data_IF_249880821649
#
_entry.id   IF_249880821649
#
_cell.length_a   1.000
_cell.length_b   1.000
_cell.length_c   1.000
_cell.angle_alpha   90.00
_cell.angle_beta   90.00
_cell.angle_gamma   90.00
#
_symmetry.space_group_name_H-M   'P 1'
#
loop_
_entity.id
_entity.type
_entity.pdbx_description
1 polymer ?
#
# COMPACT_ATOMS: atom_id res chain seq x y z
N UNK A 1 7.71 23.27 82.76
CA UNK A 1 9.12 23.34 83.01
C UNK A 1 10.10 23.47 82.23
N UNK A 2 10.01 24.65 81.67
CA UNK A 2 10.75 25.82 81.70
C UNK A 2 12.20 25.61 80.53
N UNK A 3 12.40 26.50 79.58
CA UNK A 3 13.23 27.23 79.73
C UNK A 3 14.25 26.84 78.65
N UNK A 4 14.26 27.91 77.41
CA UNK A 4 15.03 29.28 77.60
C UNK A 4 15.87 29.20 77.31
N UNK A 5 17.02 29.47 75.95
CA UNK A 5 18.01 30.01 75.96
C UNK A 5 18.71 30.26 74.58
N UNK A 6 18.50 31.54 73.64
CA UNK A 6 18.95 32.58 72.95
C UNK A 6 20.44 32.22 72.85
N UNK A 7 20.86 32.79 71.26
CA UNK A 7 21.46 33.41 70.74
C UNK A 7 22.12 33.19 69.22
N UNK A 8 21.74 33.59 68.26
CA UNK A 8 22.80 35.68 67.77
C UNK A 8 24.36 35.05 67.28
N UNK A 9 23.70 35.02 65.49
CA UNK A 9 24.81 35.68 64.66
C UNK A 9 25.52 34.27 63.77
N UNK A 10 25.85 34.64 62.78
CA UNK A 10 26.55 35.31 62.08
C UNK A 10 26.16 35.10 60.24
N UNK A 11 26.19 36.19 59.58
CA UNK A 11 25.78 36.30 58.34
C UNK A 11 26.73 35.30 57.66
N UNK A 12 26.97 34.28 55.79
CA UNK A 12 27.33 34.32 55.28
C UNK A 12 26.59 34.04 54.13
N UNK A 13 26.93 35.27 53.39
CA UNK A 13 26.26 34.58 52.15
C UNK A 13 27.15 34.12 50.98
N UNK A 14 26.95 33.01 50.59
CA UNK A 14 27.23 32.10 49.33
C UNK A 14 26.46 32.17 48.26
N UNK A 15 26.53 32.74 47.16
CA UNK A 15 25.56 33.22 46.05
C UNK A 15 25.52 31.83 45.78
N UNK A 16 25.14 30.81 45.21
CA UNK A 16 24.63 29.94 44.03
C UNK A 16 24.42 30.37 42.85
N UNK A 17 25.09 30.65 42.26
CA UNK A 17 24.93 30.74 40.52
C UNK A 17 24.75 29.29 39.78
N UNK A 18 23.26 30.00 39.81
CA UNK A 18 23.08 28.39 39.40
C UNK A 18 23.03 28.69 37.57
N UNK A 19 23.79 28.26 37.16
CA UNK A 19 24.51 28.41 35.41
C UNK A 19 23.35 27.15 35.02
N UNK A 20 22.73 27.98 34.11
CA UNK A 20 21.27 27.29 33.38
C UNK A 20 22.24 26.90 32.41
N UNK A 21 22.70 25.67 31.91
CA UNK A 21 23.62 25.50 30.63
C UNK A 21 22.06 25.48 29.29
N UNK A 22 22.16 25.93 28.91
CA UNK A 22 20.87 26.03 27.77
C UNK A 22 21.48 25.30 26.97
N UNK A 23 20.94 23.91 27.09
CA UNK A 23 21.25 22.55 25.97
C UNK A 23 20.55 23.36 24.88
N UNK A 24 21.36 23.93 24.29
CA UNK A 24 20.49 24.01 22.66
C UNK A 24 20.61 22.73 22.26
N UNK A 25 19.98 21.80 22.38
CA UNK A 25 19.32 20.45 21.31
C UNK A 25 19.12 21.05 20.00
N UNK A 26 20.43 21.06 19.36
CA UNK A 26 19.78 20.87 17.84
C UNK A 26 19.22 19.61 17.47
N UNK A 27 17.98 19.73 17.34
CA UNK A 27 17.31 18.89 16.46
C UNK A 27 17.30 19.05 15.22
N UNK A 28 18.71 18.40 14.93
CA UNK A 28 18.19 18.18 13.64
C UNK A 28 17.03 17.22 13.12
N UNK A 29 16.11 18.54 12.54
CA UNK A 29 15.19 18.27 11.56
C UNK A 29 16.07 17.52 10.22
N UNK A 30 15.89 16.42 10.53
CA UNK A 30 16.22 15.27 9.62
C UNK A 30 15.02 15.80 8.41
N UNK A 31 14.93 17.08 7.77
CA UNK A 31 14.45 17.25 6.32
C UNK A 31 14.05 15.69 5.24
N UNK A 32 14.02 14.81 5.64
CA UNK A 32 13.55 13.90 4.38
C UNK A 32 12.42 14.40 3.30
N UNK A 33 12.94 15.42 2.71
CA UNK A 33 12.05 15.77 1.32
C UNK A 33 12.39 14.70 0.52
N UNK A 34 11.58 14.23 0.63
CA UNK A 34 11.28 12.96 -0.84
C UNK A 34 11.26 13.80 -2.14
N UNK A 35 11.89 13.67 -3.19
CA UNK A 35 12.19 14.46 -4.45
C UNK A 35 11.39 14.20 -5.14
N UNK A 36 10.30 15.13 -5.82
CA UNK A 36 9.68 14.77 -6.98
C UNK A 36 9.94 13.73 -8.17
N UNK A 37 11.08 13.58 -8.20
CA UNK A 37 11.37 12.33 -8.31
C UNK A 37 12.54 11.24 -8.17
N UNK A 38 12.45 9.91 -8.06
CA UNK A 38 13.72 9.06 -7.97
C UNK A 38 13.44 8.66 -8.69
N UNK A 39 14.72 8.04 -9.33
CA UNK A 39 15.34 6.91 -10.44
C UNK A 39 16.31 6.17 -9.90
N UNK A 40 15.40 4.91 -10.15
CA UNK A 40 16.44 3.56 -9.63
C UNK A 40 17.90 3.49 -10.17
N UNK A 41 19.15 3.73 -9.59
CA UNK A 41 20.12 3.49 -10.08
C UNK A 41 20.49 2.22 -10.64
N UNK A 42 19.10 1.05 -11.03
CA UNK A 42 19.10 0.17 -11.71
C UNK A 42 18.22 -0.17 -12.29
N UNK A 43 17.67 -0.72 -13.32
CA UNK A 43 16.90 -1.95 -14.11
C UNK A 43 17.07 -3.68 -13.27
N UNK A 44 16.46 -3.94 -14.70
CA UNK A 44 16.27 -5.43 -14.14
C UNK A 44 15.20 -6.07 -12.42
N UNK A 45 14.49 -5.53 -12.21
CA UNK A 45 13.93 -5.49 -11.64
C UNK A 45 12.29 -4.79 -12.34
N UNK A 46 11.41 -5.45 -12.32
CA UNK A 46 9.76 -4.57 -12.49
C UNK A 46 9.25 -4.30 -11.24
N UNK A 47 8.56 -3.02 -10.68
CA UNK A 47 7.81 -2.82 -9.63
C UNK A 47 6.62 -2.36 -10.14
N UNK A 48 5.80 -3.58 -9.68
CA UNK A 48 4.17 -3.42 -10.09
C UNK A 48 3.39 -2.20 -8.62
N UNK A 49 3.50 -2.78 -7.44
CA UNK A 49 3.25 -2.72 -6.05
C UNK A 49 4.30 -1.64 -5.52
N UNK A 50 4.03 -0.40 -4.98
CA UNK A 50 4.64 0.46 -4.03
C UNK A 50 4.12 0.40 -2.98
N UNK A 51 4.76 0.81 -1.65
CA UNK A 51 4.28 1.07 -0.33
C UNK A 51 5.32 1.74 0.23
N UNK A 52 4.70 2.70 1.40
CA UNK A 52 5.82 2.89 2.02
C UNK A 52 5.35 2.58 3.45
N UNK A 53 6.64 2.13 4.32
CA UNK A 53 7.04 2.34 5.26
C UNK A 53 7.70 3.18 6.55
N UNK A 54 6.44 3.60 6.79
CA UNK A 54 6.79 5.35 7.87
C UNK A 54 7.93 5.26 8.99
N UNK A 55 7.72 3.49 9.25
CA UNK A 55 8.56 3.37 10.44
C UNK A 55 9.98 3.37 10.01
N UNK A 56 10.48 2.60 9.17
CA UNK A 56 11.48 2.90 8.35
C UNK A 56 12.05 3.83 7.57
N UNK A 57 11.06 4.47 7.20
CA UNK A 57 11.36 5.84 6.33
C UNK A 57 11.76 6.03 5.36
N UNK A 58 11.03 4.44 4.18
CA UNK A 58 11.54 3.76 2.74
C UNK A 58 10.60 3.44 2.42
N UNK A 59 10.68 3.42 1.12
CA UNK A 59 9.57 2.98 0.07
C UNK A 59 10.30 1.43 -0.24
N UNK A 60 9.14 0.78 -0.13
CA UNK A 60 9.43 -0.94 -0.62
C UNK A 60 8.40 -1.04 -2.09
N UNK A 61 9.43 -2.23 -2.83
CA UNK A 61 8.16 -2.26 -3.89
C UNK A 61 8.62 -4.29 -4.47
N UNK A 62 7.80 -4.63 -4.74
CA UNK A 62 7.69 -6.20 -5.00
C UNK A 62 8.60 -6.05 -6.73
N UNK A 63 8.63 -6.98 -7.14
CA UNK A 63 9.21 -7.11 -8.69
C UNK A 63 8.83 -8.96 -9.27
N UNK A 64 7.95 -7.97 -10.16
CA UNK A 64 7.21 -9.06 -11.39
C UNK A 64 8.46 -10.34 -11.68
N UNK A 65 9.81 -9.03 -11.88
CA UNK A 65 10.21 -10.06 -12.57
C UNK A 65 11.45 -11.25 -12.05
N UNK A 66 11.19 -11.58 -10.58
CA UNK A 66 12.03 -11.81 -10.03
C UNK A 66 11.39 -12.56 -8.09
N UNK A 67 10.36 -11.98 -7.86
CA UNK A 67 9.67 -11.84 -7.29
C UNK A 67 10.29 -11.08 -5.87
N UNK A 68 11.56 -10.66 -5.81
CA UNK A 68 12.61 -9.98 -4.77
C UNK A 68 11.84 -9.06 -4.20
N UNK A 69 11.55 -8.52 -2.86
CA UNK A 69 10.99 -7.11 -2.51
C UNK A 69 12.28 -6.35 -2.09
N UNK A 70 11.79 -5.39 -2.89
CA UNK A 70 13.03 -4.16 -2.79
C UNK A 70 12.50 -2.77 -2.11
N UNK A 71 13.41 -2.25 -1.50
CA UNK A 71 13.94 -1.25 -0.70
C UNK A 71 14.26 -0.25 -2.24
N UNK A 72 13.87 0.91 -2.31
CA UNK A 72 13.49 2.03 -2.38
C UNK A 72 14.37 3.14 -1.99
N UNK A 73 15.31 3.75 -1.82
CA UNK A 73 15.60 4.98 -1.19
C UNK A 73 15.53 6.42 -2.08
N UNK A 74 15.49 7.50 -1.41
CA UNK A 74 15.59 8.51 -1.71
C UNK A 74 16.61 8.71 -2.56
N UNK A 75 17.75 8.43 -2.81
CA UNK A 75 18.79 8.68 -3.45
C UNK A 75 18.46 7.35 -4.99
N UNK A 76 17.81 6.72 -4.98
CA UNK A 76 17.34 5.67 -6.03
C UNK A 76 17.82 4.49 -5.74
N UNK A 77 18.93 4.07 -4.63
CA UNK A 77 19.39 2.78 -4.31
C UNK A 77 18.32 2.09 -4.50
N UNK A 78 18.78 1.12 -4.91
CA UNK A 78 17.81 -0.49 -4.72
C UNK A 78 18.46 -1.64 -4.14
N UNK A 79 17.64 -1.96 -3.34
CA UNK A 79 18.01 -2.75 -1.93
C UNK A 79 17.43 -3.81 -1.69
N UNK A 80 17.76 -5.37 -2.06
CA UNK A 80 16.82 -6.15 -1.69
C UNK A 80 16.78 -6.18 -0.15
N UNK A 81 15.31 -6.50 0.30
CA UNK A 81 14.85 -6.28 1.85
C UNK A 81 14.11 -8.15 1.87
N UNK A 82 14.04 -8.57 1.18
CA UNK A 82 13.22 -10.29 1.18
C UNK A 82 13.77 -10.84 -0.36
N UNK A 83 14.59 -11.86 -0.01
CA UNK A 83 14.96 -12.89 -1.07
C UNK A 83 14.16 -14.11 -0.72
N UNK A 84 13.51 -14.52 -1.42
CA UNK A 84 12.63 -16.08 -0.88
C UNK A 84 12.15 -16.37 -2.77
N UNK A 85 12.61 -17.96 -2.77
CA UNK A 85 12.29 -18.79 -3.63
C UNK A 85 11.21 -19.34 -3.94
N UNK A 86 10.06 -19.05 -2.62
CA UNK A 86 8.63 -18.80 -2.98
C UNK A 86 8.18 -17.76 -3.43
N UNK A 87 8.65 -16.97 -3.53
CA UNK A 87 7.97 -15.56 -4.41
C UNK A 87 8.08 -16.08 -5.96
N UNK A 88 7.67 -16.00 -6.87
CA UNK A 88 7.48 -16.08 -7.96
C UNK A 88 7.33 -14.81 -8.80
N UNK A 89 5.96 -13.61 -8.33
CA UNK A 89 6.00 -12.55 -8.98
C UNK A 89 5.45 -12.06 -8.24
N UNK A 90 5.75 -10.82 -7.40
CA UNK A 90 5.75 -9.90 -6.19
C UNK A 90 4.74 -8.91 -7.04
N UNK A 91 3.08 -8.71 -7.07
CA UNK A 91 2.29 -7.57 -7.83
C UNK A 91 2.15 -6.72 -6.70
N UNK A 92 0.87 -6.36 -6.07
CA UNK A 92 0.54 -5.57 -4.87
C UNK A 92 1.25 -5.92 -3.76
N UNK A 93 1.84 -4.96 -3.23
CA UNK A 93 1.91 -5.14 -1.64
C UNK A 93 1.74 -3.69 -0.53
N UNK A 94 0.92 -4.57 0.39
CA UNK A 94 1.10 -3.65 1.34
C UNK A 94 1.37 -3.77 2.90
N UNK A 95 1.90 -2.67 3.37
CA UNK A 95 2.68 -2.21 4.95
C UNK A 95 1.28 -2.55 5.74
N UNK A 96 1.50 -3.42 6.84
CA UNK A 96 0.54 -3.13 8.20
C UNK A 96 1.09 -2.96 9.12
N UNK A 97 1.79 -1.67 9.54
CA UNK A 97 2.76 -1.52 10.53
C UNK A 97 1.64 -1.38 11.58
N UNK A 98 0.56 -1.72 12.61
CA UNK A 98 0.31 -1.23 13.02
C UNK A 98 0.49 -3.19 13.95
N UNK A 99 0.64 -4.16 12.88
CA UNK A 99 1.16 -5.70 13.34
C UNK A 99 2.66 -5.92 13.02
N UNK A 100 3.25 -5.37 12.50
CA UNK A 100 4.58 -5.55 11.78
C UNK A 100 4.71 -6.59 10.89
N UNK A 101 3.69 -6.43 9.80
CA UNK A 101 3.52 -7.29 8.50
C UNK A 101 3.46 -6.31 7.30
N UNK A 102 4.40 -7.59 6.34
CA UNK A 102 4.56 -6.82 5.06
C UNK A 102 3.32 -7.73 3.84
N UNK A 103 2.85 -7.67 3.73
CA UNK A 103 1.43 -8.23 2.84
C UNK A 103 1.96 -7.99 1.47
N UNK A 104 1.42 -9.23 0.62
CA UNK A 104 2.54 -9.64 -0.51
C UNK A 104 1.43 -10.20 -1.56
N UNK A 105 0.67 -10.03 -2.83
CA UNK A 105 0.29 -10.09 -3.78
C UNK A 105 1.44 -10.96 -4.34
N UNK A 106 1.44 -12.93 -4.41
CA UNK A 106 2.23 -13.43 -5.06
C UNK A 106 1.74 -14.14 -6.17
N UNK A 107 2.01 -13.77 -7.33
CA UNK A 107 1.03 -14.49 -8.37
C UNK A 107 2.27 -15.13 -9.43
N UNK A 108 1.60 -15.78 -10.51
CA UNK A 108 2.98 -16.25 -11.55
C UNK A 108 2.41 -15.37 -12.42
N UNK A 109 3.55 -14.87 -13.04
CA UNK A 109 3.51 -13.77 -14.50
C UNK A 109 2.16 -14.02 -15.48
N UNK A 110 1.55 -13.14 -15.48
CA UNK A 110 0.05 -12.58 -16.25
C UNK A 110 0.46 -12.83 -17.44
N UNK A 111 1.66 -13.44 -18.27
CA UNK A 111 1.55 -13.82 -19.51
C UNK A 111 1.73 -15.15 -19.80
N UNK A 112 2.20 -15.31 -18.93
CA UNK A 112 2.24 -17.07 -18.88
C UNK A 112 1.00 -18.38 -19.34
N UNK A 113 1.24 -19.21 -19.91
CA UNK A 113 0.21 -19.93 -20.06
C UNK A 113 -0.09 -21.31 -18.98
N UNK A 114 -1.49 -21.11 -19.45
CA UNK A 114 -1.99 -22.12 -17.87
C UNK A 114 -3.14 -21.36 -16.55
N UNK A 115 -3.01 -22.11 -15.50
CA UNK A 115 -4.01 -21.26 -14.76
C UNK A 115 -3.88 -20.45 -13.46
N UNK A 116 -2.31 -19.71 -13.78
CA UNK A 116 -1.79 -19.04 -13.33
C UNK A 116 -1.72 -19.73 -11.63
N UNK A 117 -0.90 -18.44 -10.61
CA UNK A 117 -1.20 -18.80 -9.18
C UNK A 117 -2.03 -17.59 -8.44
N UNK A 118 -2.46 -17.82 -7.12
CA UNK A 118 -3.02 -16.76 -6.20
C UNK A 118 -2.49 -17.07 -5.04
N UNK A 119 -1.62 -16.54 -4.54
CA UNK A 119 -1.26 -16.65 -3.27
C UNK A 119 -0.85 -14.99 -2.23
N UNK A 120 -0.79 -14.90 -1.24
CA UNK A 120 0.07 -14.42 -0.20
C UNK A 120 0.37 -14.47 0.52
N UNK A 121 1.68 -14.05 0.47
CA UNK A 121 2.67 -14.05 1.40
C UNK A 121 2.49 -12.95 2.76
N UNK A 122 3.12 -13.34 3.69
CA UNK A 122 2.84 -12.32 4.84
C UNK A 122 4.53 -12.62 5.70
N UNK A 123 4.95 -11.57 5.58
CA UNK A 123 6.59 -11.34 6.51
C UNK A 123 6.16 -10.31 7.22
N UNK A 124 6.60 -10.56 8.57
CA UNK A 124 7.49 -9.81 9.47
C UNK A 124 8.18 -8.65 9.01
N UNK A 125 7.81 -7.44 9.00
CA UNK A 125 8.06 -6.08 8.17
C UNK A 125 9.44 -5.81 8.83
N UNK A 126 9.89 -5.75 9.90
CA UNK A 126 11.06 -5.34 11.03
C UNK A 126 12.29 -6.50 10.31
N UNK A 127 12.15 -7.97 9.76
CA UNK A 127 13.30 -8.72 9.95
C UNK A 127 13.35 -9.70 8.74
N UNK A 128 12.08 -9.41 8.12
CA UNK A 128 11.66 -9.65 6.48
C UNK A 128 11.58 -11.82 6.75
N UNK A 129 11.09 -12.17 7.92
CA UNK A 129 10.76 -13.51 8.00
C UNK A 129 9.56 -13.50 7.64
N UNK A 130 9.33 -15.47 6.84
CA UNK A 130 8.31 -15.40 6.48
C UNK A 130 7.30 -16.27 7.37
N UNK A 131 6.06 -15.10 8.12
CA UNK A 131 5.53 -15.84 8.52
C UNK A 131 4.46 -16.85 7.45
N UNK A 132 3.73 -16.31 6.70
CA UNK A 132 2.63 -17.71 5.73
C UNK A 132 2.77 -17.44 4.12
N UNK A 133 2.95 -18.68 3.99
CA UNK A 133 2.32 -18.28 2.30
C UNK A 133 1.18 -19.34 2.31
N UNK A 134 0.04 -18.49 1.54
CA UNK A 134 -1.52 -18.97 1.70
C UNK A 134 -1.84 -19.19 0.27
N UNK A 135 -2.07 -20.08 -0.16
CA UNK A 135 -2.90 -20.37 -1.34
C UNK A 135 -3.99 -20.31 -1.53
N UNK A 136 -4.21 -18.72 -2.30
CA UNK A 136 -6.04 -18.03 -2.30
C UNK A 136 -6.91 -19.32 -3.29
N UNK A 137 -5.91 -19.83 -4.27
CA UNK A 137 -6.85 -20.21 -5.07
C UNK A 137 -7.70 -21.56 -5.13
N UNK A 138 -6.62 -22.48 -3.42
CA UNK A 138 -7.24 -23.94 -2.92
C UNK A 138 -8.51 -23.27 -2.30
N UNK A 139 -8.81 -22.07 -2.01
CA UNK A 139 -10.46 -22.08 -1.11
C UNK A 139 -11.51 -21.72 -2.08
N UNK A 140 -11.16 -21.87 -3.75
CA UNK A 140 -12.29 -21.19 -4.54
C UNK A 140 -13.27 -22.95 -4.97
N UNK A 141 -14.45 -23.08 -3.92
CA UNK A 141 -15.30 -23.87 -4.17
C UNK A 141 -15.83 -24.32 -5.85
N UNK A 142 -15.71 -25.37 -6.44
CA UNK A 142 -15.82 -25.89 -7.67
C UNK A 142 -15.89 -24.73 -8.98
N UNK A 143 -14.10 -24.53 -8.96
CA UNK A 143 -13.99 -24.18 -10.16
C UNK A 143 -14.42 -24.44 -11.26
N UNK A 144 -14.58 -23.65 -12.12
CA UNK A 144 -14.59 -23.82 -13.80
C UNK A 144 -13.45 -24.01 -14.10
N UNK A 145 -13.27 -25.19 -15.24
CA UNK A 145 -12.47 -25.92 -15.78
C UNK A 145 -11.25 -25.07 -16.53
N UNK A 146 -11.40 -24.05 -17.24
CA UNK A 146 -10.89 -23.00 -17.18
C UNK A 146 -10.58 -21.50 -16.36
N UNK A 147 -10.75 -21.87 -15.24
CA UNK A 147 -10.67 -20.94 -14.02
C UNK A 147 -9.14 -20.78 -13.82
N UNK A 148 -8.82 -19.14 -14.09
CA UNK A 148 -7.38 -18.75 -14.01
C UNK A 148 -7.23 -17.86 -13.05
N UNK A 149 -6.25 -17.97 -12.42
CA UNK A 149 -5.80 -17.09 -10.89
C UNK A 149 -4.70 -16.23 -11.09
N UNK A 150 -5.32 -14.87 -10.34
CA UNK A 150 -3.86 -14.04 -10.61
C UNK A 150 -4.18 -12.99 -9.06
N UNK A 151 -3.54 -13.22 -7.81
CA UNK A 151 -3.66 -12.55 -6.96
C UNK A 151 -2.72 -11.32 -7.45
N UNK A 152 -3.70 -9.69 -7.28
CA UNK A 152 -2.98 -9.08 -8.11
C UNK A 152 -2.98 -7.77 -6.46
N UNK A 153 -3.54 -7.03 -5.54
CA UNK A 153 -3.82 -6.37 -5.13
C UNK A 153 -4.24 -6.69 -3.68
N UNK A 154 -3.47 -5.75 -2.44
CA UNK A 154 -3.64 -6.15 -0.95
C UNK A 154 -4.43 -5.06 -0.15
N UNK A 155 -5.07 -5.07 0.76
CA UNK A 155 -5.80 -4.47 1.49
C UNK A 155 -6.21 -5.02 2.74
N UNK A 156 -5.64 -4.43 3.77
CA UNK A 156 -6.20 -4.50 5.19
C UNK A 156 -6.80 -3.52 6.21
N UNK A 157 -7.73 -4.57 6.91
CA UNK A 157 -8.94 -3.43 8.39
C UNK A 157 -8.11 -3.15 9.20
N UNK A 158 -8.72 -2.30 10.02
CA UNK A 158 -8.33 -2.13 11.22
C UNK A 158 -8.22 -3.20 12.33
N UNK A 159 -9.04 -4.00 11.71
CA UNK A 159 -9.29 -5.60 12.72
C UNK A 159 -7.76 -6.55 12.11
N UNK A 160 -6.98 -6.60 11.22
CA UNK A 160 -6.41 -7.15 10.76
C UNK A 160 -6.95 -8.18 10.07
N UNK A 161 -7.61 -8.40 9.33
CA UNK A 161 -8.33 -8.99 7.98
C UNK A 161 -8.00 -8.20 6.58
N UNK A 162 -7.41 -9.74 6.21
CA UNK A 162 -6.79 -9.47 4.63
C UNK A 162 -7.75 -9.48 3.82
N UNK A 163 -7.75 -8.74 2.69
CA UNK A 163 -7.96 -8.27 1.66
C UNK A 163 -7.94 -8.88 0.18
N UNK A 164 -7.82 -9.67 -0.67
CA UNK A 164 -6.55 -9.96 -1.90
C UNK A 164 -7.46 -9.54 -2.61
N UNK A 165 -7.42 -8.87 -4.52
CA UNK A 165 -8.22 -9.15 -5.60
C UNK A 165 -7.19 -10.10 -5.99
N UNK A 166 -8.64 -11.11 -7.06
CA UNK A 166 -7.71 -11.73 -8.01
C UNK A 166 -8.26 -11.49 -9.52
N UNK A 167 -7.75 -10.88 -10.30
CA UNK A 167 -7.67 -9.76 -12.06
C UNK A 167 -8.60 -11.28 -12.97
N UNK A 168 -7.85 -12.51 -12.93
CA UNK A 168 -8.60 -13.26 -13.71
C UNK A 168 -9.56 -14.25 -13.41
N UNK A 169 -9.93 -13.79 -11.74
CA UNK A 169 -11.14 -15.00 -11.60
C UNK A 169 -12.15 -13.72 -11.58
N UNK A 170 -11.99 -12.55 -11.19
CA UNK A 170 -13.18 -11.53 -10.60
C UNK A 170 -13.18 -12.10 -8.94
N UNK A 171 -12.09 -11.65 -8.31
CA UNK A 171 -12.75 -12.93 -6.84
C UNK A 171 -12.14 -11.30 -6.07
N UNK A 172 -12.87 -11.67 -4.58
CA UNK A 172 -11.77 -11.06 -3.55
C UNK A 172 -11.46 -12.09 -2.63
N UNK A 173 -10.67 -12.55 -2.19
CA UNK A 173 -10.28 -13.30 -0.85
C UNK A 173 -10.62 -12.45 0.20
N UNK A 174 -10.55 -12.85 1.24
CA UNK A 174 -10.31 -12.78 2.95
C UNK A 174 -9.65 -13.65 3.75
N UNK A 175 -8.59 -13.15 4.23
CA UNK A 175 -7.95 -13.69 4.82
C UNK A 175 -7.64 -13.25 6.53
N UNK A 176 -8.36 -14.37 7.16
CA UNK A 176 -8.51 -13.89 8.76
C UNK A 176 -7.13 -13.82 9.78
N UNK A 177 -7.41 -13.37 11.00
CA UNK A 177 -6.48 -13.07 11.69
C UNK A 177 -5.21 -14.64 12.28
N UNK A 178 -6.17 -15.72 12.04
CA UNK A 178 -5.36 -16.61 12.39
C UNK A 178 -4.65 -17.46 10.32
N UNK A 179 -5.01 -16.44 9.47
CA UNK A 179 -3.94 -16.86 8.36
C UNK A 179 -5.18 -18.32 7.47
N UNK A 180 -6.19 -18.42 8.14
CA UNK A 180 -7.31 -18.80 7.26
C UNK A 180 -8.25 -18.06 5.72
N UNK A 181 -7.87 -18.86 4.52
CA UNK A 181 -8.44 -18.14 3.35
C UNK A 181 -9.83 -18.33 3.67
N UNK A 182 -10.66 -17.24 3.02
CA UNK A 182 -12.13 -17.91 2.08
C UNK A 182 -11.93 -16.64 1.16
N UNK A 183 -13.39 -17.14 0.38
CA UNK A 183 -13.91 -16.40 -0.76
C UNK A 183 -14.46 -15.23 -0.08
N UNK A 184 -14.32 -14.05 -0.26
CA UNK A 184 -15.25 -13.36 0.08
C UNK A 184 -16.61 -12.36 -0.52
N UNK A 185 -16.16 -12.49 -1.48
CA UNK A 185 -17.06 -11.94 -2.70
C UNK A 185 -16.23 -13.29 -4.02
N UNK A 186 -17.36 -13.53 -5.29
CA UNK A 186 -17.20 -13.91 -6.44
C UNK A 186 -17.72 -13.75 -7.45
N UNK A 187 -17.58 -12.62 -8.52
CA UNK A 187 -18.08 -11.89 -9.12
C UNK A 187 -18.28 -12.84 -10.87
N UNK A 188 -17.08 -13.66 -10.47
CA UNK A 188 -17.48 -14.48 -12.04
C UNK A 188 -16.64 -14.18 -13.04
N UNK A 189 -15.93 -14.56 -13.86
CA UNK A 189 -15.29 -14.60 -14.93
C UNK A 189 -15.45 -13.86 -15.96
N UNK A 190 -17.08 -14.14 -15.72
CA UNK A 190 -18.06 -13.40 -17.23
C UNK A 190 -18.32 -12.44 -16.55
N UNK A 191 -18.17 -11.23 -15.39
CA UNK A 191 -18.39 -10.17 -15.07
C UNK A 191 -17.79 -9.11 -15.88
N UNK A 192 -17.09 -9.15 -16.53
CA UNK A 192 -16.16 -8.51 -16.75
C UNK A 192 -15.36 -7.18 -16.00
N UNK A 193 -15.56 -7.67 -14.81
CA UNK A 193 -14.86 -7.21 -14.11
C UNK A 193 -13.06 -7.39 -13.60
N UNK A 194 -12.30 -6.85 -14.24
CA UNK A 194 -10.55 -7.20 -13.94
C UNK A 194 -10.14 -6.88 -12.88
N UNK A 195 -10.59 -7.18 -11.95
CA UNK A 195 -10.15 -6.24 -10.55
C UNK A 195 -8.55 -6.22 -10.14
N UNK A 196 -8.26 -4.73 -10.15
CA UNK A 196 -7.22 -4.33 -9.34
C UNK A 196 -6.53 -4.12 -8.21
N UNK A 197 -6.53 -2.98 -7.68
CA UNK A 197 -6.26 -2.10 -6.82
C UNK A 197 -7.39 -2.32 -6.08
N UNK A 198 -7.71 -2.11 -4.54
CA UNK A 198 -8.29 -2.75 -3.32
C UNK A 198 -7.87 -1.96 -2.14
N UNK A 199 -8.35 -0.97 -1.73
CA UNK A 199 -8.68 -0.18 -0.71
C UNK A 199 -9.64 -0.56 0.75
N UNK A 200 -9.34 -0.79 1.56
CA UNK A 200 -10.54 -1.05 3.01
C UNK A 200 -10.69 0.66 3.27
N UNK A 201 -11.96 1.07 3.58
CA UNK A 201 -12.42 1.84 4.46
C UNK A 201 -12.63 1.86 5.55
N UNK A 202 -12.17 2.84 6.87
CA UNK A 202 -12.54 2.47 8.23
C UNK A 202 -14.30 2.22 8.45
N UNK A 203 -15.24 2.87 7.52
CA UNK A 203 -16.67 2.92 7.99
C UNK A 203 -17.26 1.08 7.23
N UNK A 204 -16.45 0.23 6.84
CA UNK A 204 -16.77 -1.50 7.07
C UNK A 204 -17.12 -1.64 5.56
N UNK A 205 -16.38 -1.09 4.61
CA UNK A 205 -16.48 -1.46 2.81
C UNK A 205 -14.83 -1.88 2.37
N UNK A 206 -14.69 -2.06 1.34
CA UNK A 206 -13.76 -2.15 0.44
C UNK A 206 -14.48 -1.45 -0.60
N UNK A 207 -13.02 -0.52 -1.05
CA UNK A 207 -13.25 -0.01 -3.02
C UNK A 207 -12.34 -0.46 -3.68
N UNK A 208 -12.94 -1.01 -4.59
CA UNK A 208 -12.12 -1.65 -5.43
C UNK A 208 -12.46 -1.26 -7.17
N UNK A 209 -10.84 -1.15 -7.71
CA UNK A 209 -11.07 -0.64 -9.01
C UNK A 209 -10.73 -1.42 -10.18
N UNK A 210 -11.85 -1.42 -11.34
CA UNK A 210 -11.56 -2.69 -12.68
C UNK A 210 -10.62 -2.16 -13.95
N UNK A 211 -9.49 -2.76 -13.71
CA UNK A 211 -8.66 -2.44 -15.15
C UNK A 211 -9.29 -2.15 -16.18
N UNK A 212 -10.25 -2.41 -16.66
CA UNK A 212 -11.00 -2.37 -18.08
C UNK A 212 -11.70 -0.43 -17.86
N UNK A 213 -12.70 -0.55 -17.07
CA UNK A 213 -13.56 0.55 -17.18
C UNK A 213 -13.05 1.80 -16.30
N UNK A 214 -12.15 0.84 -15.48
CA UNK A 214 -12.12 2.40 -13.88
C UNK A 214 -13.10 2.34 -13.45
N UNK A 215 -14.03 1.20 -13.40
CA UNK A 215 -15.13 1.74 -12.38
C UNK A 215 -14.62 1.15 -11.00
N UNK A 216 -15.03 1.84 -9.79
CA UNK A 216 -15.23 1.34 -8.75
C UNK A 216 -16.15 1.10 -8.18
N UNK A 217 -15.76 0.33 -7.47
CA UNK A 217 -16.68 -1.03 -6.88
C UNK A 217 -16.31 -0.81 -5.38
N UNK A 218 -17.89 -0.88 -4.68
CA UNK A 218 -17.90 -0.70 -3.04
C UNK A 218 -18.78 -1.63 -3.30
N UNK A 219 -18.05 -2.57 -1.71
CA UNK A 219 -17.98 -4.09 -1.24
C UNK A 219 -18.54 -3.65 0.43
N UNK A 220 -19.89 -3.66 0.59
CA UNK A 220 -19.84 -3.66 2.25
C UNK A 220 -19.94 -5.21 2.92
N UNK A 221 -18.67 -4.89 3.98
CA UNK A 221 -17.99 -6.70 4.24
C UNK A 221 -18.91 -6.95 5.41
N UNK A 222 -20.40 -6.49 6.08
CA UNK A 222 -21.55 -7.09 6.30
C UNK A 222 -22.44 -7.62 5.56
N UNK A 223 -22.40 -7.44 4.32
CA UNK A 223 -23.11 -7.87 3.41
C UNK A 223 -22.46 -7.75 1.91
N UNK A 224 -21.51 -8.32 1.30
CA UNK A 224 -21.01 -8.39 0.33
C UNK A 224 -21.03 -8.67 -0.99
N UNK A 225 -22.75 -9.83 -1.08
CA UNK A 225 -23.47 -9.70 -2.15
C UNK A 225 -24.00 -8.57 -2.28
N UNK A 226 -24.03 -7.36 -1.51
CA UNK A 226 -24.89 -5.77 -2.12
C UNK A 226 -23.82 -5.03 -2.62
N UNK A 227 -23.19 -5.42 -3.47
CA UNK A 227 -21.94 -4.43 -3.57
C UNK A 227 -22.48 -3.77 -4.60
N UNK A 228 -22.03 -2.54 -4.96
CA UNK A 228 -22.62 -1.43 -6.18
C UNK A 228 -21.33 -0.89 -6.61
N UNK A 229 -21.93 0.07 -7.91
CA UNK A 229 -21.01 0.43 -9.01
C UNK A 229 -20.83 1.93 -8.08
N UNK A 230 -19.26 2.46 -7.66
CA UNK A 230 -19.69 4.14 -7.12
C UNK A 230 -19.78 4.80 -8.52
N UNK A 231 -20.95 5.74 -8.81
CA UNK A 231 -20.86 6.42 -9.38
C UNK A 231 -20.26 7.48 -9.94
N UNK A 232 -19.24 7.62 -10.72
CA UNK A 232 -18.00 8.57 -11.07
C UNK A 232 -18.55 9.69 -12.13
N UNK A 233 -18.02 10.74 -12.04
CA UNK A 233 -18.18 11.76 -12.92
C UNK A 233 -16.92 11.28 -14.21
N UNK A 234 -16.55 11.09 -13.68
CA UNK A 234 -15.01 10.71 -14.74
C UNK A 234 -13.87 8.96 -14.23
N UNK A 235 -14.65 7.88 -14.76
CA UNK A 235 -13.90 7.27 -14.55
C UNK A 235 -12.35 6.64 -14.81
N UNK A 236 -11.37 6.11 -13.89
CA UNK A 236 -10.11 5.68 -14.24
C UNK A 236 -9.60 4.83 -15.44
N UNK A 237 -9.92 4.80 -16.46
CA UNK A 237 -10.49 3.85 -17.64
C UNK A 237 -8.40 3.69 -17.73
N UNK A 238 -8.31 1.83 -17.36
CA UNK A 238 -7.03 1.53 -17.45
C UNK A 238 -6.97 1.11 -15.46
N UNK A 239 -7.65 1.33 -14.98
CA UNK A 239 -7.62 1.52 -13.10
C UNK A 239 -6.74 0.60 -13.08
N UNK A 240 -5.36 0.80 -12.18
CA UNK A 240 -4.48 -0.22 -11.69
C UNK A 240 -4.60 -0.15 -9.79
N UNK A 241 -3.41 0.50 -9.21
CA UNK A 241 -3.35 0.43 -7.94
C UNK A 241 -4.61 1.80 -7.42
N UNK A 242 -5.10 1.37 -5.80
CA UNK A 242 -5.87 2.62 -5.13
C UNK A 242 -4.67 2.92 -4.18
N UNK A 243 -4.84 4.41 -3.79
CA UNK A 243 -4.30 4.52 -2.18
C UNK A 243 -5.36 5.84 -1.68
N UNK A 244 -5.55 5.69 -0.48
CA UNK A 244 -6.67 6.40 0.36
C UNK A 244 -5.38 7.62 0.80
N UNK A 245 -5.49 8.97 0.14
CA UNK A 245 -4.79 10.35 0.32
C UNK A 245 -5.57 10.73 2.33
N UNK A 246 -4.16 11.55 2.43
CA UNK A 246 -4.35 11.66 4.50
C UNK A 246 -5.75 12.63 4.36
N UNK A 247 -6.50 13.67 3.14
CA UNK A 247 -7.83 14.26 3.22
C UNK A 247 -8.69 13.56 2.83
N UNK A 248 -8.84 11.94 2.78
CA UNK A 248 -9.75 10.85 3.13
C UNK A 248 -10.40 10.67 1.19
N UNK A 249 -9.57 11.48 0.76
CA UNK A 249 -9.67 11.23 -0.98
C UNK A 249 -9.18 9.71 -1.02
N UNK A 250 -9.81 8.99 -2.39
CA UNK A 250 -9.30 7.82 -3.29
C UNK A 250 -8.34 8.75 -4.13
N UNK A 251 -6.89 8.09 -4.45
CA UNK A 251 -6.45 7.68 -5.39
C UNK A 251 -6.48 6.50 -6.48
N UNK A 252 -6.87 6.75 -7.42
CA UNK A 252 -7.00 5.75 -8.47
C UNK A 252 -5.32 6.05 -9.36
N UNK A 253 -4.28 4.84 -9.69
CA UNK A 253 -3.42 4.91 -10.73
C UNK A 253 -4.26 4.60 -12.14
N UNK A 254 -4.47 5.09 -13.32
CA UNK A 254 -4.71 4.75 -14.64
C UNK A 254 -3.54 4.75 -15.79
N UNK A 255 -3.46 3.27 -15.68
CA UNK A 255 -2.25 3.30 -16.86
C UNK A 255 -2.77 3.70 -18.26
N UNK A 256 -3.91 3.69 -18.70
CA UNK A 256 -4.19 3.85 -19.95
C UNK A 256 -4.37 5.54 -20.59
N UNK A 257 -4.12 6.42 -19.37
CA UNK A 257 -4.41 7.57 -19.16
C UNK A 257 -2.93 8.05 -19.02
N UNK A 258 -2.03 7.33 -18.53
CA UNK A 258 -0.44 7.81 -17.77
C UNK A 258 -0.60 8.93 -16.51
N UNK A 259 -1.80 8.59 -15.89
CA UNK A 259 -2.22 9.87 -14.56
C UNK A 259 -2.39 8.77 -13.25
N UNK A 260 -2.60 9.92 -12.37
CA UNK A 260 -3.69 9.40 -11.12
C UNK A 260 -4.40 10.45 -10.91
N UNK A 261 -5.65 10.18 -10.58
CA UNK A 261 -7.15 10.51 -10.15
C UNK A 261 -7.89 10.39 -9.16
N UNK A 262 -7.66 11.81 -8.47
CA UNK A 262 -8.16 11.92 -7.12
C UNK A 262 -9.55 12.04 -6.97
N UNK A 263 -10.26 10.79 -6.68
CA UNK A 263 -11.87 11.63 -6.10
C UNK A 263 -12.32 11.80 -4.47
N UNK A 264 -13.25 12.09 -4.61
CA UNK A 264 -13.70 12.60 -3.54
C UNK A 264 -15.49 12.04 -3.17
N UNK A 265 -15.82 11.80 -1.80
CA UNK A 265 -17.14 11.20 -1.85
C UNK A 265 -17.59 11.73 -0.42
N UNK A 266 -19.01 12.48 -0.56
CA UNK A 266 -19.73 13.32 0.70
C UNK A 266 -21.02 11.94 0.88
N UNK A 267 -20.62 11.05 0.43
CA UNK A 267 -22.24 10.37 0.34
C UNK A 267 -22.13 8.67 0.58
N UNK A 268 -20.90 8.63 1.71
CA UNK A 268 -20.22 7.13 1.46
C UNK A 268 -19.71 6.06 0.92
N UNK A 269 -19.39 6.93 -0.33
CA UNK A 269 -18.95 6.42 -1.72
C UNK A 269 -19.85 5.67 -2.59
N UNK A 270 -21.26 6.32 -2.39
CA UNK A 270 -22.54 5.72 -3.52
C UNK A 270 -21.96 6.56 -4.50
N UNK A 271 -21.41 8.02 -4.67
CA UNK A 271 -21.17 8.72 -6.05
C UNK A 271 -19.19 9.23 -5.33
N UNK A 272 -18.74 9.52 -6.26
CA UNK A 272 -17.58 10.27 -6.08
C UNK A 272 -17.37 11.46 -7.59
N UNK A 273 -16.69 12.46 -7.20
CA UNK A 273 -16.44 13.27 -8.13
C UNK A 273 -15.03 13.47 -7.92
N UNK A 274 -14.05 13.41 -9.59
CA UNK A 274 -13.30 13.79 -9.39
C UNK A 274 -12.35 15.07 -9.39
N UNK A 275 -11.65 15.10 -8.40
CA UNK A 275 -11.28 16.16 -7.28
C UNK A 275 -9.74 16.69 -8.19
N UNK A 276 -8.93 16.25 -8.45
CA UNK A 276 -7.46 15.80 -8.84
C UNK A 276 -7.21 15.03 -10.19
N UNK A 277 -6.13 15.45 -10.87
CA UNK A 277 -5.07 14.96 -11.89
C UNK A 277 -4.55 15.06 -11.64
N UNK A 278 -3.26 13.83 -11.72
CA UNK A 278 -1.91 14.56 -12.28
C UNK A 278 -1.11 13.29 -13.14
N UNK A 279 -0.78 14.04 -14.35
CA UNK A 279 -0.12 13.15 -15.19
C UNK A 279 1.14 13.27 -14.94
N UNK A 280 1.78 12.12 -16.12
CA UNK A 280 3.26 11.52 -16.26
C UNK A 280 3.33 11.27 -17.40
N UNK A 281 4.80 11.57 -17.80
CA UNK A 281 5.05 10.67 -19.40
C UNK A 281 5.61 8.79 -18.58
N UNK A 282 4.77 8.05 -19.16
CA UNK A 282 4.92 6.85 -19.04
C UNK A 282 3.60 6.48 -18.41
N UNK A 283 3.88 5.08 -18.04
CA UNK A 283 2.51 3.93 -17.27
C UNK A 283 3.05 4.05 -16.20
N UNK A 284 2.20 4.87 -14.83
CA UNK A 284 2.47 3.81 -13.75
C UNK A 284 1.52 2.76 -13.22
N UNK A 285 1.60 2.43 -12.26
CA UNK A 285 1.18 1.19 -11.71
C UNK A 285 0.50 1.32 -10.72
N UNK A 286 0.45 1.60 -9.31
CA UNK A 286 0.07 1.89 -7.93
C UNK A 286 0.60 3.14 -7.68
N UNK A 287 0.40 3.98 -6.57
CA UNK A 287 0.72 4.46 -5.81
C UNK A 287 0.67 4.34 -3.95
N UNK A 288 1.70 5.15 -3.69
CA UNK A 288 2.03 5.19 -2.04
C UNK A 288 1.84 6.63 -1.67
N UNK A 289 1.29 6.67 -0.26
CA UNK A 289 0.76 7.62 0.31
C UNK A 289 1.66 7.87 1.53
N UNK A 290 2.28 9.45 1.65
CA UNK A 290 3.85 9.86 2.36
C UNK A 290 2.99 11.00 3.30
N UNK A 291 2.60 10.57 4.13
CA UNK A 291 1.58 12.06 4.95
C UNK A 291 0.48 12.54 4.03
N UNK A 292 1.11 13.96 3.46
CA UNK A 292 0.08 14.41 2.58
C UNK A 292 0.44 14.47 0.68
N UNK A 293 1.49 13.43 0.15
CA UNK A 293 1.97 13.60 -0.64
C UNK A 293 1.42 12.09 -0.97
N UNK A 294 1.27 12.14 -2.39
CA UNK A 294 1.10 10.83 -3.11
C UNK A 294 2.19 10.37 -4.43
N UNK A 295 2.76 9.64 -4.21
CA UNK A 295 3.86 9.02 -4.97
C UNK A 295 3.95 7.88 -6.30
N UNK A 296 4.02 8.02 -7.01
CA UNK A 296 3.39 6.76 -8.19
C UNK A 296 4.72 5.96 -9.16
N UNK A 297 4.76 4.67 -8.49
CA UNK A 297 5.52 4.06 -9.32
C UNK A 297 5.47 3.97 -10.83
N UNK A 298 6.28 3.55 -11.70
CA UNK A 298 6.90 3.87 -12.85
C UNK A 298 7.83 2.49 -13.45
N UNK A 299 6.97 1.23 -13.63
CA UNK A 299 7.84 0.42 -13.77
C UNK A 299 8.89 0.42 -15.05
N UNK A 300 8.47 0.95 -15.99
CA UNK A 300 9.25 1.21 -17.48
C UNK A 300 8.64 -0.11 -18.11
N UNK A 301 7.87 -0.73 -18.41
CA UNK A 301 7.66 -2.13 -19.08
C UNK A 301 8.23 -2.30 -20.68
N UNK A 302 7.70 -0.99 -21.22
CA UNK A 302 8.04 -1.04 -22.82
C UNK A 302 9.47 -0.95 -22.95
N UNK A 303 10.50 -0.26 -22.42
CA UNK A 303 11.40 0.17 -22.76
C UNK A 303 13.04 -0.02 -21.18
N UNK A 304 13.98 0.05 -21.92
CA UNK A 304 14.95 -0.23 -21.21
C UNK A 304 15.28 0.56 -19.54
N UNK A 305 14.76 1.84 -19.33
CA UNK A 305 14.80 2.99 -18.68
C UNK A 305 14.54 2.18 -17.12
N UNK A 306 15.33 2.83 -16.51
CA UNK A 306 15.43 2.38 -14.44
C UNK A 306 13.68 2.57 -14.43
N UNK A 307 13.17 2.36 -13.47
CA UNK A 307 11.76 2.58 -12.65
C UNK A 307 11.98 4.00 -12.07
N UNK A 308 10.95 4.44 -11.87
CA UNK A 308 10.78 5.60 -11.38
C UNK A 308 9.49 5.75 -10.18
N UNK A 309 10.36 6.26 -9.51
CA UNK A 309 8.96 7.07 -8.37
C UNK A 309 8.89 8.36 -8.17
N UNK A 310 7.69 8.85 -8.27
CA UNK A 310 7.09 9.84 -9.15
C UNK A 310 6.36 10.98 -8.30
N UNK A 311 6.41 11.93 -7.55
CA UNK A 311 5.33 12.56 -6.96
C UNK A 311 4.38 13.34 -7.85
N UNK A 312 2.79 13.12 -7.21
CA UNK A 312 1.41 13.38 -7.79
C UNK A 312 1.45 15.09 -7.40
N UNK A 313 1.04 15.66 -8.61
CA UNK A 313 0.61 16.98 -7.99
C UNK A 313 -0.85 17.30 -8.85
N UNK A 314 -1.65 16.86 -8.11
CA UNK A 314 -3.14 17.69 -8.20
C UNK A 314 -3.24 18.92 -8.01
#
# INVERSE_FOLDING_TARGET
MSLAYFQRCFRNLCGFVICFSLVNGCDTIVDNDIPDRITAERGGFIPEGIEYDSINSRFLSGSLADGTIYEITNSGQVIPVIIDESLIATVGIEVDEERNRLLVANSQSFSDPGPGAAMLAIYDLSSGEQLAMIDLAAVVENPAADAAYFANDVAVSTAGTIFVTDTRLSVIYKVNQYYQASVLINFGMDSGLFLNGIEYHPAGYLIAVSSQGGELIKIPLNAPNRWSMVEVDFPAAGGDGLVWASDGGLVSTSNNRSAVMKYHSDDHWDSAQLTGMASFEGQGTTAAAVGDEIFVVQPHFADAEPPEILRAKF
#
